data_IF_892190388826
#
_entry.id   IF_892190388826
#
_cell.length_a   1.000
_cell.length_b   1.000
_cell.length_c   1.000
_cell.angle_alpha   90.00
_cell.angle_beta   90.00
_cell.angle_gamma   90.00
#
_symmetry.space_group_name_H-M   'P 1'
#
loop_
_entity.id
_entity.type
_entity.pdbx_description
1 polymer ?
#
# COMPACT_ATOMS: atom_id res chain seq x y z
N UNK A 1 8.60 19.09 -9.24
CA UNK A 1 10.26 19.53 -8.51
C UNK A 1 11.57 18.46 -8.60
N UNK A 2 12.18 19.04 -9.44
CA UNK A 2 13.60 18.40 -9.86
C UNK A 2 14.11 17.93 -8.11
N UNK A 3 14.17 18.90 -7.47
CA UNK A 3 15.22 19.10 -6.06
C UNK A 3 14.51 18.25 -5.26
N UNK A 4 13.00 18.12 -5.15
CA UNK A 4 12.07 17.44 -4.08
C UNK A 4 12.37 15.49 -4.77
N UNK A 5 12.69 15.42 -6.03
CA UNK A 5 13.10 14.01 -6.47
C UNK A 5 14.30 13.36 -6.09
N UNK A 6 15.54 14.53 -6.56
CA UNK A 6 17.03 14.29 -5.97
C UNK A 6 16.66 14.19 -4.49
N UNK A 7 15.74 14.50 -3.39
CA UNK A 7 16.57 14.66 -2.34
C UNK A 7 15.29 13.40 -1.59
N UNK A 8 13.96 13.22 -2.20
CA UNK A 8 13.56 12.21 -1.42
C UNK A 8 13.78 10.54 -2.18
N UNK A 9 14.11 10.73 -3.52
CA UNK A 9 14.45 9.70 -4.44
C UNK A 9 15.62 8.75 -3.90
N UNK A 10 16.53 9.23 -3.09
CA UNK A 10 17.68 8.83 -2.80
C UNK A 10 17.37 6.93 -2.47
N UNK A 11 18.05 6.12 -3.05
CA UNK A 11 17.90 4.45 -2.32
C UNK A 11 16.76 4.22 -3.15
N UNK A 12 15.65 4.70 -4.36
CA UNK A 12 15.22 3.78 -5.23
C UNK A 12 15.76 3.10 -6.13
N UNK A 13 15.05 1.83 -6.46
CA UNK A 13 15.79 1.45 -8.00
C UNK A 13 16.19 2.35 -9.12
N UNK A 14 17.85 2.04 -9.29
CA UNK A 14 18.11 2.91 -10.68
C UNK A 14 18.82 1.89 -11.28
N UNK A 15 17.87 0.70 -12.12
CA UNK A 15 17.56 -0.32 -12.87
C UNK A 15 17.39 -0.40 -14.45
N UNK A 16 18.08 -0.60 -14.77
CA UNK A 16 17.27 -0.59 -16.54
C UNK A 16 16.32 -0.59 -16.96
N UNK A 17 15.10 -1.37 -15.88
CA UNK A 17 13.51 -1.41 -15.83
C UNK A 17 12.95 -0.46 -15.30
N UNK A 18 13.63 0.50 -14.18
CA UNK A 18 12.99 1.73 -13.88
C UNK A 18 13.65 2.82 -14.92
N UNK A 19 14.52 3.20 -15.62
CA UNK A 19 14.91 4.27 -16.69
C UNK A 19 14.43 3.76 -18.02
N UNK A 20 14.34 2.71 -18.29
CA UNK A 20 13.70 2.31 -19.73
C UNK A 20 12.07 2.02 -19.39
N UNK A 21 11.35 1.43 -18.78
CA UNK A 21 10.09 1.01 -18.33
C UNK A 21 9.37 2.09 -17.56
N UNK A 22 9.10 2.08 -16.28
CA UNK A 22 9.05 2.84 -15.45
C UNK A 22 8.73 4.22 -15.55
N UNK A 23 9.80 5.26 -15.31
CA UNK A 23 9.81 6.23 -15.53
C UNK A 23 10.01 6.55 -17.08
N UNK A 24 10.19 6.37 -17.76
CA UNK A 24 9.74 6.38 -19.69
C UNK A 24 8.57 6.60 -19.58
N UNK A 25 8.12 5.69 -19.33
CA UNK A 25 6.29 5.11 -19.94
C UNK A 25 5.35 4.81 -18.24
N UNK A 26 5.64 5.67 -17.47
CA UNK A 26 4.84 5.88 -16.49
C UNK A 26 3.28 5.30 -16.32
N UNK A 27 2.22 6.01 -17.76
CA UNK A 27 1.40 5.50 -18.24
C UNK A 27 1.04 4.75 -18.79
N UNK A 28 1.93 3.97 -19.58
CA UNK A 28 2.38 2.18 -20.34
C UNK A 28 1.40 1.18 -19.44
N UNK A 29 1.58 1.05 -17.91
CA UNK A 29 1.46 0.10 -17.19
C UNK A 29 -0.10 -0.15 -17.31
N UNK A 30 -0.96 1.47 -16.99
CA UNK A 30 -2.42 1.55 -16.76
C UNK A 30 -3.12 1.30 -18.26
N UNK A 31 -2.33 1.44 -19.57
CA UNK A 31 -3.15 1.40 -20.83
C UNK A 31 -3.18 0.16 -20.90
N UNK A 32 -1.69 -0.91 -20.88
CA UNK A 32 -1.75 -2.10 -20.61
C UNK A 32 -2.67 -3.28 -19.74
N UNK A 33 -3.04 -2.33 -18.57
CA UNK A 33 -4.14 -2.97 -17.79
C UNK A 33 -5.11 -2.86 -18.70
N UNK A 34 -5.73 -1.86 -18.86
CA UNK A 34 -6.84 -1.75 -19.74
C UNK A 34 -6.88 -2.64 -20.93
N UNK A 35 -5.73 -2.75 -21.56
CA UNK A 35 -5.93 -3.95 -22.54
C UNK A 35 -6.13 -5.46 -21.76
N UNK A 36 -5.70 -5.47 -20.90
CA UNK A 36 -5.68 -7.34 -20.63
C UNK A 36 -6.93 -7.25 -20.03
N UNK A 37 -7.43 -6.12 -19.80
CA UNK A 37 -9.12 -6.54 -18.55
C UNK A 37 -9.84 -6.17 -19.98
N UNK A 38 -10.04 -5.85 -21.13
CA UNK A 38 -10.76 -5.81 -22.24
C UNK A 38 -10.82 -7.43 -22.97
N UNK A 39 -9.54 -7.67 -23.18
CA UNK A 39 -8.90 -8.99 -24.11
C UNK A 39 -9.65 -9.96 -22.85
N UNK A 40 -9.73 -10.01 -21.01
CA UNK A 40 -10.17 -10.88 -20.71
C UNK A 40 -11.67 -10.84 -20.43
N UNK A 41 -12.04 -9.88 -20.45
CA UNK A 41 -13.66 -9.44 -19.74
C UNK A 41 -14.29 -9.14 -20.61
N UNK A 42 -13.47 -9.04 -22.11
CA UNK A 42 -14.81 -8.12 -23.02
C UNK A 42 -15.18 -6.90 -22.69
N UNK A 43 -16.46 -6.02 -23.18
CA UNK A 43 -16.61 -4.79 -22.60
C UNK A 43 -16.69 -4.86 -21.17
N UNK A 44 -17.19 -5.78 -20.22
CA UNK A 44 -16.72 -5.59 -18.67
C UNK A 44 -15.50 -5.26 -18.38
N UNK A 45 -14.55 -5.56 -19.07
CA UNK A 45 -13.10 -5.30 -18.88
C UNK A 45 -13.11 -3.33 -18.48
N UNK A 46 -13.68 -2.76 -19.12
CA UNK A 46 -13.94 -1.12 -18.26
C UNK A 46 -14.55 -1.21 -16.79
N UNK A 47 -15.42 -1.49 -16.72
CA UNK A 47 -15.96 -1.58 -15.40
C UNK A 47 -14.91 -2.95 -14.18
N UNK A 48 -14.02 -3.57 -14.34
CA UNK A 48 -12.94 -3.72 -14.13
C UNK A 48 -11.56 -2.71 -13.97
N UNK A 49 -11.14 -2.49 -15.07
CA UNK A 49 -10.32 -1.14 -15.08
C UNK A 49 -10.89 0.02 -14.11
N UNK A 50 -11.89 0.52 -14.23
CA UNK A 50 -12.32 1.17 -13.34
C UNK A 50 -12.66 1.28 -12.12
N UNK A 51 -12.77 0.25 -11.32
CA UNK A 51 -12.67 -0.32 -9.77
C UNK A 51 -11.37 -0.10 -9.69
N UNK A 52 -10.37 -0.98 -10.40
CA UNK A 52 -8.82 -0.76 -9.83
C UNK A 52 -8.31 0.33 -9.88
N UNK A 53 -8.41 1.21 -11.06
CA UNK A 53 -7.94 2.83 -10.60
C UNK A 53 -8.62 3.54 -9.60
N UNK A 54 -9.84 3.17 -9.20
CA UNK A 54 -10.37 3.65 -8.31
C UNK A 54 -10.19 3.37 -6.66
N UNK A 55 -9.85 1.89 -6.48
CA UNK A 55 -9.14 1.49 -5.63
C UNK A 55 -8.21 1.90 -4.67
N UNK A 56 -7.19 2.28 -5.65
CA UNK A 56 -5.97 2.98 -4.39
C UNK A 56 -6.49 4.25 -3.94
N UNK A 57 -7.06 5.67 -4.84
CA UNK A 57 -7.29 6.66 -4.72
C UNK A 57 -8.40 6.61 -3.21
N UNK A 58 -9.51 6.07 -3.30
CA UNK A 58 -10.56 5.53 -2.42
C UNK A 58 -9.81 5.16 -1.02
N UNK A 59 -9.06 3.71 -1.22
CA UNK A 59 -8.75 3.45 -0.02
C UNK A 59 -7.65 4.01 0.47
N UNK A 60 -6.52 4.37 0.16
CA UNK A 60 -5.23 5.12 0.53
C UNK A 60 -5.49 6.84 0.66
N UNK A 61 -6.24 7.14 0.05
CA UNK A 61 -6.17 8.74 -0.04
C UNK A 61 -7.39 8.94 0.67
N UNK A 62 -8.57 8.50 0.40
CA UNK A 62 -9.99 8.91 1.32
C UNK A 62 -10.10 8.12 2.74
N UNK A 63 -9.63 6.21 2.72
CA UNK A 63 -10.03 6.07 3.72
C UNK A 63 -8.93 6.01 4.91
N UNK A 64 -7.77 5.69 4.49
CA UNK A 64 -6.07 5.19 5.26
C UNK A 64 -6.03 6.93 5.50
N UNK A 65 -5.48 7.66 4.02
CA UNK A 65 -5.06 9.07 5.20
C UNK A 65 -5.95 10.36 5.46
N UNK A 66 -7.81 10.22 4.53
CA UNK A 66 -8.38 11.14 5.25
C UNK A 66 -9.14 10.28 6.73
N UNK A 67 -9.74 9.33 6.62
CA UNK A 67 -10.38 8.39 7.75
C UNK A 67 -9.79 8.17 9.15
N UNK A 68 -8.52 8.14 8.60
CA UNK A 68 -7.69 7.33 9.28
C UNK A 68 -7.07 7.89 10.70
N UNK A 69 -6.52 9.66 9.74
CA UNK A 69 -6.50 10.33 10.86
C UNK A 69 -7.53 11.45 11.38
N UNK A 70 -8.72 10.86 11.49
CA UNK A 70 -9.88 11.62 12.36
C UNK A 70 -10.82 10.54 12.84
N UNK A 71 -10.82 9.17 12.95
CA UNK A 71 -11.69 8.44 13.34
C UNK A 71 -10.78 6.91 13.55
N UNK A 72 -10.90 6.89 14.82
CA UNK A 72 -10.28 5.29 15.38
C UNK A 72 -10.29 5.10 16.69
N UNK A 73 -9.19 3.45 17.10
CA UNK A 73 -8.81 3.88 18.34
C UNK A 73 -7.24 3.98 18.29
N UNK A 74 -6.39 4.21 19.41
CA UNK A 74 -5.15 4.25 19.11
C UNK A 74 -4.38 3.70 20.41
N UNK A 75 -3.43 3.31 19.92
CA UNK A 75 -2.43 2.31 20.63
C UNK A 75 -0.96 2.72 21.81
N UNK A 76 -1.25 4.25 21.04
CA UNK A 76 -0.58 4.92 21.83
C UNK A 76 0.05 6.54 21.23
N UNK A 77 0.98 7.37 21.71
CA UNK A 77 0.97 8.70 20.95
C UNK A 77 1.66 8.66 19.81
N UNK A 78 0.55 9.26 18.67
CA UNK A 78 1.89 9.47 17.73
C UNK A 78 1.95 11.12 17.06
N UNK A 79 2.62 11.41 16.68
CA UNK A 79 3.39 12.65 16.34
C UNK A 79 1.98 13.94 15.42
N UNK A 80 1.25 12.84 15.02
CA UNK A 80 -0.05 13.13 14.42
C UNK A 80 -1.42 12.91 14.90
N UNK A 81 -2.36 13.21 14.21
CA UNK A 81 -3.66 12.39 14.62
C UNK A 81 -4.21 11.15 14.40
N UNK A 82 -3.33 9.93 13.78
CA UNK A 82 -3.66 8.78 13.03
C UNK A 82 -3.69 7.84 14.14
N UNK A 83 -5.02 7.14 13.74
CA UNK A 83 -5.40 6.18 14.52
C UNK A 83 -5.88 5.09 13.46
N UNK A 84 -6.33 3.62 14.55
CA UNK A 84 -6.22 2.54 13.80
C UNK A 84 -8.09 2.68 13.74
N UNK A 85 -8.39 2.54 12.29
CA UNK A 85 -9.92 2.42 12.40
C UNK A 85 -10.69 1.26 12.59
N UNK A 86 -9.64 0.04 12.43
CA UNK A 86 -10.20 -1.26 12.52
C UNK A 86 -9.20 -2.17 13.11
N UNK A 87 -9.60 -3.11 14.00
CA UNK A 87 -8.64 -3.95 14.50
C UNK A 87 -8.18 -5.12 13.51
N UNK A 88 -9.15 -5.16 12.58
CA UNK A 88 -9.05 -6.39 11.21
C UNK A 88 -8.73 -6.03 10.07
N UNK A 89 -7.27 -5.66 9.74
CA UNK A 89 -6.05 -5.81 8.69
C UNK A 89 -6.47 -6.30 7.59
N UNK A 90 -7.38 -6.22 7.18
CA UNK A 90 -7.71 -7.38 5.72
C UNK A 90 -7.75 -6.88 3.93
N UNK A 91 -8.82 -5.64 4.60
CA UNK A 91 -9.96 -5.01 3.43
C UNK A 91 -8.33 -4.55 2.13
N UNK A 92 -7.68 -3.65 3.43
CA UNK A 92 -6.90 -2.53 2.72
C UNK A 92 -4.78 -3.00 3.11
N UNK A 93 -4.81 -4.41 3.17
CA UNK A 93 -3.53 -4.99 3.17
C UNK A 93 -2.88 -4.88 5.23
N UNK A 94 -4.05 -4.48 5.92
CA UNK A 94 -3.24 -4.38 7.13
C UNK A 94 -3.17 -2.59 7.61
N UNK A 95 -3.24 -1.82 6.72
CA UNK A 95 -3.23 -0.33 6.84
C UNK A 95 -4.47 -0.02 7.30
N UNK A 96 -5.80 -0.71 8.00
CA UNK A 96 -6.70 -0.51 8.75
C UNK A 96 -6.07 0.20 10.27
N UNK A 97 -4.91 -0.70 10.35
CA UNK A 97 -3.93 -0.67 11.66
C UNK A 97 -3.14 0.86 11.46
N UNK A 98 -3.60 1.64 10.75
CA UNK A 98 -3.10 3.26 10.60
C UNK A 98 -1.92 3.76 11.62
N UNK A 99 -2.90 3.93 12.83
CA UNK A 99 -1.87 4.67 14.32
C UNK A 99 -1.07 3.76 14.41
N UNK A 100 -1.11 2.37 14.34
CA UNK A 100 0.25 1.52 14.35
C UNK A 100 1.61 1.45 13.75
N UNK A 101 1.07 1.57 12.16
CA UNK A 101 2.04 2.23 11.21
C UNK A 101 2.81 3.78 11.66
N UNK A 102 2.04 4.44 11.97
CA UNK A 102 2.49 6.07 12.45
C UNK A 102 3.01 6.10 13.84
N UNK A 103 2.89 5.04 14.85
CA UNK A 103 3.80 4.67 15.69
C UNK A 103 5.21 4.10 15.50
N UNK A 104 5.52 3.42 14.25
CA UNK A 104 6.42 2.72 13.96
C UNK A 104 6.74 2.29 12.62
N UNK A 105 6.89 3.26 11.93
CA UNK A 105 6.52 3.43 10.18
C UNK A 105 7.71 2.26 9.56
N UNK A 106 8.66 2.00 10.52
CA UNK A 106 9.44 0.97 9.59
C UNK A 106 9.56 -0.53 10.22
N UNK A 107 8.79 -0.73 10.77
CA UNK A 107 7.95 -2.21 11.43
C UNK A 107 6.91 -3.07 10.71
N UNK A 108 7.26 -3.86 9.36
CA UNK A 108 7.06 -4.27 8.58
C UNK A 108 5.25 -5.12 9.24
N UNK A 109 5.11 -5.13 10.83
CA UNK A 109 4.08 -6.09 11.74
C UNK A 109 3.32 -4.45 11.93
N UNK A 110 2.30 -4.15 11.60
CA UNK A 110 1.31 -3.09 12.01
C UNK A 110 0.22 -3.47 12.91
N UNK A 111 -0.03 -4.93 13.58
CA UNK A 111 -0.92 -5.06 14.52
C UNK A 111 -0.13 -5.11 15.87
N UNK A 112 -0.02 -4.96 16.73
CA UNK A 112 0.75 -4.30 18.35
C UNK A 112 0.03 -5.05 19.29
N UNK A 113 -1.32 -5.46 19.31
CA UNK A 113 -2.59 -5.75 20.29
C UNK A 113 -2.52 -7.27 19.85
N UNK A 114 -3.09 -8.37 21.07
CA UNK A 114 -3.63 -9.68 20.61
C UNK A 114 -4.81 -9.87 19.90
N UNK A 115 -5.32 -8.58 19.73
CA UNK A 115 -7.08 -8.84 19.33
C UNK A 115 -7.10 -8.06 17.60
N UNK A 116 -5.43 -7.67 17.38
CA UNK A 116 -5.57 -6.93 16.21
C UNK A 116 -4.72 -8.19 14.75
N UNK A 117 -5.40 -7.94 14.20
CA UNK A 117 -5.23 -8.95 12.70
C UNK A 117 -4.64 -8.31 11.46
N UNK A 118 -3.66 -8.80 11.22
CA UNK A 118 -2.74 -7.62 9.63
C UNK A 118 -2.57 -8.87 8.60
N UNK A 119 -2.83 -9.14 7.62
CA UNK A 119 -3.01 -9.82 6.46
C UNK A 119 -1.60 -9.74 5.79
N UNK A 120 -1.26 -8.12 5.97
CA UNK A 120 0.02 -7.95 5.16
C UNK A 120 1.21 -9.00 5.77
N UNK A 121 1.16 -8.43 7.27
CA UNK A 121 1.85 -9.28 8.41
C UNK A 121 1.93 -11.21 7.94
N UNK A 122 0.66 -11.53 7.94
CA UNK A 122 0.26 -12.74 7.79
C UNK A 122 1.42 -13.42 6.83
N UNK A 123 0.96 -12.76 5.02
CA UNK A 123 1.85 -13.30 3.98
C UNK A 123 2.98 -12.04 3.78
N UNK A 124 3.86 -11.78 4.84
CA UNK A 124 4.94 -11.97 4.80
C UNK A 124 6.19 -12.61 5.51
N UNK A 125 4.92 -13.14 6.73
CA UNK A 125 5.45 -14.18 7.51
C UNK A 125 5.65 -15.94 6.55
N UNK A 126 4.34 -15.75 5.48
CA UNK A 126 4.47 -16.73 5.08
C UNK A 126 5.56 -16.90 3.71
N UNK A 127 6.33 -15.58 2.68
CA UNK A 127 7.16 -15.23 2.01
C UNK A 127 8.22 -15.27 3.07
N UNK A 128 8.14 -15.46 4.07
CA UNK A 128 9.80 -16.02 4.92
C UNK A 128 9.83 -17.32 5.14
N UNK A 129 8.71 -18.05 5.72
CA UNK A 129 8.90 -19.51 5.48
C UNK A 129 9.24 -19.91 4.57
N UNK A 130 9.00 -19.46 3.31
CA UNK A 130 9.32 -20.24 1.79
C UNK A 130 10.14 -19.97 1.59
N UNK A 131 11.18 -18.97 2.23
CA UNK A 131 12.35 -18.43 1.70
C UNK A 131 12.70 -17.56 0.81
N UNK A 132 11.56 -16.57 0.17
CA UNK A 132 11.14 -15.84 -0.88
C UNK A 132 11.46 -14.25 -0.22
N UNK A 133 11.15 -13.96 1.40
CA UNK A 133 11.60 -12.55 1.85
C UNK A 133 12.55 -13.06 3.09
N UNK A 134 12.89 -11.72 3.24
CA UNK A 134 13.72 -11.59 4.61
C UNK A 134 13.34 -10.38 5.41
N UNK A 135 12.94 -10.37 6.89
CA UNK A 135 12.96 -9.35 7.93
C UNK A 135 13.95 -8.87 7.96
N UNK A 136 14.03 -8.15 7.51
CA UNK A 136 15.58 -7.07 8.37
C UNK A 136 14.51 -6.69 9.67
N UNK A 137 15.36 -6.75 10.99
CA UNK A 137 14.89 -6.00 12.35
C UNK A 137 15.74 -4.93 12.31
#
# INVERSE_FOLDING_TARGET
DTAMVEQYGKGTPDDWIERNLYSSHSRLGILLMLVIDLLLFGPWGFLVWGIQMLWIPFWAAGVINGLGHWYGYKNGITRDNSCNISPWGIVIGGEELHGNHHLDPANPRLSRRWFEFDIGWFWIKVLEKLKLATIRS
#
